data_IF_298860111291
#
_entry.id   IF_298860111291
#
_cell.length_a   1.000
_cell.length_b   1.000
_cell.length_c   1.000
_cell.angle_alpha   90.00
_cell.angle_beta   90.00
_cell.angle_gamma   90.00
#
_symmetry.space_group_name_H-M   'P 1'
#
loop_
_entity.id
_entity.type
_entity.pdbx_description
1 polymer ?
#
# COMPACT_ATOMS: atom_id res chain seq x y z
N UNK A 1 40.71 -15.23 21.56
CA UNK A 1 40.32 -16.18 20.04
C UNK A 1 40.75 -17.56 19.69
N UNK A 2 42.21 -17.90 20.09
CA UNK A 2 42.74 -19.47 19.73
C UNK A 2 41.49 -20.40 20.58
N UNK A 3 41.37 -20.64 21.70
CA UNK A 3 40.91 -21.19 22.68
C UNK A 3 39.54 -21.67 21.94
N UNK A 4 39.04 -20.60 21.33
CA UNK A 4 37.39 -20.75 20.76
C UNK A 4 37.87 -21.25 19.93
N UNK A 5 38.17 -21.53 18.67
CA UNK A 5 38.62 -22.04 17.21
C UNK A 5 39.22 -23.45 17.55
N UNK A 6 39.72 -23.63 18.78
CA UNK A 6 40.54 -25.17 19.07
C UNK A 6 39.62 -25.84 19.90
N UNK A 7 38.52 -25.34 20.18
CA UNK A 7 37.59 -26.33 20.91
C UNK A 7 36.16 -26.88 19.71
N UNK A 8 36.12 -26.03 18.71
CA UNK A 8 35.08 -26.41 17.69
C UNK A 8 35.59 -26.90 16.33
N UNK A 9 37.17 -26.92 16.40
CA UNK A 9 37.49 -27.40 14.47
C UNK A 9 36.70 -27.01 13.77
N UNK A 10 35.69 -25.54 13.38
CA UNK A 10 35.15 -24.78 12.71
C UNK A 10 35.86 -23.62 12.44
N UNK A 11 35.46 -22.63 11.56
CA UNK A 11 35.95 -21.15 11.20
C UNK A 11 34.68 -20.30 12.71
N UNK A 12 35.54 -19.64 13.37
CA UNK A 12 34.50 -18.49 14.32
C UNK A 12 34.53 -17.18 13.68
N UNK A 13 33.78 -16.70 13.83
CA UNK A 13 33.97 -14.96 13.92
C UNK A 13 33.13 -14.70 15.45
N UNK A 14 33.96 -13.70 15.80
CA UNK A 14 34.13 -12.96 17.05
C UNK A 14 32.85 -12.24 17.05
N UNK A 15 32.41 -11.75 18.51
CA UNK A 15 32.41 -10.48 18.62
C UNK A 15 32.96 -9.40 18.18
N UNK A 16 32.34 -8.08 18.75
CA UNK A 16 32.95 -7.01 17.82
C UNK A 16 33.62 -6.17 19.03
N UNK A 17 34.79 -6.02 18.57
CA UNK A 17 35.79 -5.53 19.78
C UNK A 17 36.15 -3.94 19.36
N UNK A 18 37.38 -3.71 20.23
CA UNK A 18 38.00 -2.33 20.33
C UNK A 18 38.95 -2.78 20.63
N UNK A 19 40.40 -2.51 19.28
CA UNK A 19 41.88 -2.62 19.67
C UNK A 19 42.55 -1.37 19.03
N UNK A 20 43.92 -1.25 19.36
CA UNK A 20 44.93 -0.13 18.80
C UNK A 20 45.29 -0.73 17.96
N UNK A 21 44.95 0.02 16.42
CA UNK A 21 45.39 -0.26 15.55
C UNK A 21 46.40 0.99 14.94
N UNK A 22 47.46 0.92 14.81
CA UNK A 22 48.50 2.40 14.50
C UNK A 22 48.35 3.49 15.26
N UNK A 23 48.16 3.10 16.39
CA UNK A 23 47.52 4.37 17.18
C UNK A 23 46.23 4.68 17.78
N UNK A 24 45.17 4.23 16.97
CA UNK A 24 44.08 4.60 16.97
C UNK A 24 43.12 3.47 17.37
N UNK A 25 41.99 4.06 17.93
CA UNK A 25 40.89 2.82 18.69
C UNK A 25 40.14 2.95 17.76
N UNK A 26 40.33 1.60 17.30
CA UNK A 26 39.52 0.91 16.07
C UNK A 26 38.85 -0.44 16.18
N UNK A 27 37.40 -0.18 16.40
CA UNK A 27 36.65 -1.65 16.08
C UNK A 27 37.04 -2.33 15.05
N UNK A 28 36.88 -3.73 15.73
CA UNK A 28 37.43 -5.20 14.75
C UNK A 28 36.69 -5.75 15.14
N UNK A 29 36.42 -6.55 14.17
CA UNK A 29 36.24 -8.15 14.52
C UNK A 29 37.22 -9.55 14.03
N UNK A 30 37.37 -10.73 14.61
CA UNK A 30 38.13 -11.44 14.08
C UNK A 30 37.67 -12.94 13.15
N UNK A 31 37.70 -12.90 12.16
CA UNK A 31 37.43 -14.00 11.56
C UNK A 31 38.62 -15.19 11.49
N UNK A 32 38.91 -16.12 12.35
CA UNK A 32 39.44 -16.89 13.06
C UNK A 32 39.28 -18.78 11.96
N UNK A 33 40.06 -18.95 11.12
CA UNK A 33 40.24 -20.56 10.87
C UNK A 33 41.20 -21.46 11.55
N UNK A 34 40.84 -22.57 12.30
CA UNK A 34 41.25 -23.29 12.66
C UNK A 34 42.78 -24.51 11.65
N UNK A 35 43.73 -24.53 11.69
CA UNK A 35 44.87 -25.20 11.52
C UNK A 35 44.44 -26.78 11.67
N UNK A 36 44.12 -27.85 10.86
CA UNK A 36 44.19 -29.22 11.38
C UNK A 36 44.59 -29.87 10.34
N UNK A 37 45.70 -30.64 11.21
CA UNK A 37 47.04 -31.77 10.57
C UNK A 37 46.79 -33.08 10.79
N UNK A 38 46.46 -34.15 10.53
CA UNK A 38 46.09 -35.48 10.40
C UNK A 38 45.15 -35.55 11.87
N UNK A 39 44.24 -34.89 11.85
CA UNK A 39 42.84 -34.88 12.60
C UNK A 39 43.45 -34.41 14.12
N UNK A 40 44.59 -33.58 14.01
CA UNK A 40 44.72 -32.62 15.43
C UNK A 40 45.35 -31.33 15.15
N UNK A 41 44.62 -30.36 15.82
CA UNK A 41 44.58 -28.79 15.96
C UNK A 41 45.76 -28.49 16.17
N UNK A 42 46.78 -27.47 15.10
CA UNK A 42 48.08 -26.96 14.98
C UNK A 42 48.09 -25.97 15.07
N UNK A 43 46.96 -25.00 14.91
CA UNK A 43 46.94 -23.21 15.04
C UNK A 43 45.82 -22.81 14.51
N UNK A 44 46.01 -21.21 14.31
CA UNK A 44 44.62 -20.47 14.02
C UNK A 44 45.20 -19.76 12.77
N UNK A 45 44.68 -19.50 11.73
CA UNK A 45 44.52 -18.09 10.94
C UNK A 45 43.51 -17.48 11.40
N UNK A 46 43.78 -16.43 12.13
CA UNK A 46 43.21 -15.29 12.19
C UNK A 46 43.14 -14.03 11.19
N UNK A 47 41.97 -13.52 11.00
CA UNK A 47 41.86 -12.19 9.89
C UNK A 47 40.85 -11.18 10.36
N UNK A 48 41.44 -10.11 10.59
CA UNK A 48 40.90 -8.69 11.93
C UNK A 48 40.43 -7.83 10.44
N UNK A 49 39.27 -7.76 10.57
CA UNK A 49 38.32 -7.03 9.62
C UNK A 49 38.18 -5.68 10.18
N UNK A 50 38.61 -4.81 9.68
CA UNK A 50 38.11 -3.33 10.84
C UNK A 50 36.58 -2.67 10.44
N UNK A 51 36.07 -2.47 11.58
CA UNK A 51 34.73 -2.52 11.00
C UNK A 51 34.21 -0.83 10.84
N UNK A 52 35.38 0.22 10.70
CA UNK A 52 34.94 1.85 10.95
C UNK A 52 34.42 2.24 9.06
N UNK A 53 34.88 1.52 8.37
CA UNK A 53 34.50 2.00 7.08
C UNK A 53 32.82 1.11 6.89
N UNK A 54 32.56 0.36 7.79
CA UNK A 54 31.18 -0.04 7.94
C UNK A 54 30.29 1.23 8.80
N UNK A 55 30.64 1.40 9.77
CA UNK A 55 30.26 3.06 10.44
C UNK A 55 30.30 3.82 9.76
N UNK A 56 31.15 3.68 8.69
CA UNK A 56 30.93 5.09 7.62
C UNK A 56 29.99 4.82 6.60
N UNK A 57 30.50 3.73 6.29
CA UNK A 57 28.99 3.06 5.51
C UNK A 57 27.41 3.46 6.07
N UNK A 58 26.82 3.07 6.73
CA UNK A 58 26.03 2.58 7.59
C UNK A 58 25.49 4.42 7.72
N UNK A 59 26.48 5.33 8.28
CA UNK A 59 26.07 6.58 8.62
C UNK A 59 25.71 7.35 7.41
N UNK A 60 26.46 6.91 5.98
CA UNK A 60 26.07 7.42 4.66
C UNK A 60 24.91 7.06 3.76
N UNK A 61 24.29 5.87 4.26
CA UNK A 61 22.90 5.26 3.69
C UNK A 61 21.93 5.62 4.44
N UNK A 62 22.07 6.03 5.77
CA UNK A 62 21.22 6.21 6.71
C UNK A 62 20.39 7.81 6.87
N UNK A 63 19.42 8.17 7.05
CA UNK A 63 18.55 9.48 6.68
C UNK A 63 18.04 9.58 8.21
N UNK A 64 17.34 10.97 8.43
CA UNK A 64 16.70 11.15 9.13
C UNK A 64 15.02 10.63 9.49
N UNK A 65 14.65 9.88 8.18
CA UNK A 65 13.62 9.49 8.00
C UNK A 65 13.65 8.10 8.02
N UNK A 66 15.18 7.39 7.76
CA UNK A 66 14.94 5.68 8.13
C UNK A 66 16.75 5.69 8.18
N UNK A 67 16.76 5.00 9.31
CA UNK A 67 18.14 4.66 10.03
C UNK A 67 18.32 3.63 9.91
N UNK A 68 19.99 3.08 9.77
CA UNK A 68 20.35 1.42 9.40
C UNK A 68 20.81 1.03 10.57
N UNK A 69 21.00 0.01 11.37
CA UNK A 69 21.67 -0.41 12.38
C UNK A 69 22.07 -1.72 11.92
N UNK A 70 23.47 -2.00 12.56
CA UNK A 70 24.17 -3.52 13.02
C UNK A 70 24.21 -4.06 13.84
N UNK A 71 23.84 -5.15 14.41
CA UNK A 71 23.68 -5.91 15.99
C UNK A 71 24.79 -7.39 15.72
N UNK A 72 25.49 -7.51 16.42
CA UNK A 72 26.15 -9.12 16.33
C UNK A 72 25.55 -9.52 16.92
N UNK A 73 25.54 -10.87 17.32
CA UNK A 73 24.93 -12.43 17.58
C UNK A 73 25.08 -11.76 19.38
N UNK A 74 25.08 -11.10 19.98
CA UNK A 74 24.60 -11.08 21.35
C UNK A 74 23.62 -9.84 21.70
N UNK A 75 23.63 -8.71 20.49
CA UNK A 75 23.02 -8.09 20.28
C UNK A 75 23.21 -6.24 20.80
N UNK A 76 24.73 -6.67 20.55
CA UNK A 76 25.90 -4.79 20.68
C UNK A 76 25.46 -4.14 19.54
N UNK A 77 25.89 -2.75 19.58
CA UNK A 77 25.68 -2.37 18.06
C UNK A 77 27.16 -1.87 17.32
N UNK A 78 27.14 -2.75 16.54
CA UNK A 78 28.44 -2.73 15.34
C UNK A 78 28.37 -1.26 14.49
N UNK A 79 27.39 -0.95 14.30
CA UNK A 79 27.01 0.13 13.55
C UNK A 79 25.91 0.82 13.88
N UNK A 80 25.46 1.57 13.58
CA UNK A 80 24.67 2.65 13.89
C UNK A 80 24.60 3.82 12.89
N UNK A 81 23.65 4.50 12.01
CA UNK A 81 23.29 5.49 11.00
C UNK A 81 23.68 6.62 11.82
N UNK A 82 22.73 7.29 12.58
CA UNK A 82 22.66 8.30 13.01
C UNK A 82 22.92 9.13 14.52
N UNK A 83 23.67 7.61 15.52
CA UNK A 83 24.13 8.06 17.00
C UNK A 83 25.38 6.98 16.86
N UNK A 84 26.82 7.57 16.35
CA UNK A 84 27.90 6.35 16.87
C UNK A 84 28.38 6.25 18.08
N UNK A 85 27.72 7.35 19.53
CA UNK A 85 27.91 7.46 21.02
C UNK A 85 27.42 6.03 21.39
N UNK A 86 26.01 5.16 20.38
CA UNK A 86 25.54 4.22 20.62
C UNK A 86 26.23 2.59 20.66
N UNK A 87 27.84 2.69 19.93
CA UNK A 87 27.77 1.58 19.30
C UNK A 87 28.74 0.71 21.08
N UNK A 88 28.98 -0.75 20.77
CA UNK A 88 29.65 -1.24 22.35
C UNK A 88 27.94 -1.31 22.99
N UNK A 89 26.64 -1.09 23.05
CA UNK A 89 25.57 -1.06 24.00
C UNK A 89 24.61 -1.96 23.08
N UNK A 90 24.24 -2.74 24.18
CA UNK A 90 23.00 -3.90 23.79
C UNK A 90 21.52 -2.68 23.03
N UNK A 91 21.62 -3.03 21.32
CA UNK A 91 20.50 -2.43 20.80
C UNK A 91 19.08 -3.22 21.20
N UNK A 92 18.87 -3.78 21.82
CA UNK A 92 17.25 -4.58 22.31
C UNK A 92 17.39 -3.56 23.65
N UNK A 93 18.04 -3.46 24.35
CA UNK A 93 18.08 -2.63 25.57
C UNK A 93 17.68 -1.37 25.79
N UNK A 94 18.57 -0.44 24.74
CA UNK A 94 18.19 0.72 24.40
C UNK A 94 16.85 0.74 23.62
N UNK A 95 16.15 0.14 22.65
CA UNK A 95 15.17 0.35 22.16
C UNK A 95 14.43 -0.79 22.32
N UNK A 96 13.99 -0.91 23.82
CA UNK A 96 13.17 -1.85 24.61
C UNK A 96 12.44 -3.05 23.92
N UNK A 97 12.91 -3.90 23.19
CA UNK A 97 12.79 -4.66 22.51
C UNK A 97 11.90 -6.17 23.18
N UNK A 98 11.01 -6.39 22.96
CA UNK A 98 10.22 -7.59 22.89
C UNK A 98 11.00 -8.71 22.87
N UNK A 99 11.19 -9.97 23.81
CA UNK A 99 11.94 -11.33 23.29
C UNK A 99 11.33 -12.07 22.04
N UNK A 100 10.09 -11.57 21.52
CA UNK A 100 9.77 -12.04 20.07
C UNK A 100 10.38 -11.09 19.12
N UNK A 101 10.58 -10.24 19.40
CA UNK A 101 11.42 -9.30 18.21
C UNK A 101 12.93 -10.12 18.49
N UNK A 102 13.22 -10.01 19.51
CA UNK A 102 14.94 -10.01 20.06
C UNK A 102 15.35 -11.28 19.02
N UNK A 103 14.16 -12.59 19.39
CA UNK A 103 14.42 -13.81 18.67
C UNK A 103 14.33 -13.70 16.88
N UNK A 104 13.22 -12.62 16.71
CA UNK A 104 12.70 -12.77 15.39
C UNK A 104 13.95 -12.04 14.39
N UNK A 105 14.75 -11.38 15.55
CA UNK A 105 15.98 -10.50 14.78
C UNK A 105 17.04 -11.58 14.30
N UNK A 106 17.22 -12.41 14.79
CA UNK A 106 18.36 -13.73 13.81
C UNK A 106 17.47 -14.66 13.24
N UNK A 107 15.96 -14.63 12.89
CA UNK A 107 15.23 -15.38 12.38
C UNK A 107 15.40 -15.53 11.15
N UNK A 108 15.53 -16.84 10.51
CA UNK A 108 15.94 -17.03 8.70
C UNK A 108 14.54 -15.90 7.84
N UNK A 109 13.86 -15.51 8.41
CA UNK A 109 12.74 -15.08 7.56
C UNK A 109 13.26 -13.13 7.85
N UNK A 110 13.08 -12.04 7.42
CA UNK A 110 12.77 -11.04 7.45
C UNK A 110 11.63 -10.77 8.52
N UNK A 111 11.65 -10.23 9.16
CA UNK A 111 10.44 -9.93 10.42
C UNK A 111 10.17 -8.19 10.38
N UNK A 112 9.41 -7.88 10.40
CA UNK A 112 8.56 -6.65 10.64
C UNK A 112 7.79 -6.25 11.33
N UNK A 113 8.20 -5.23 12.33
CA UNK A 113 7.02 -5.17 13.59
C UNK A 113 6.66 -3.20 13.33
N UNK A 114 6.20 -2.87 13.81
CA UNK A 114 5.29 -1.51 13.94
C UNK A 114 5.30 -1.25 15.29
N UNK A 115 6.01 -0.19 15.82
CA UNK A 115 5.63 0.35 17.58
C UNK A 115 6.11 1.88 17.72
N UNK A 116 6.04 2.32 19.10
CA UNK A 116 6.67 3.29 18.87
C UNK A 116 8.10 3.59 19.55
N UNK A 117 8.98 3.91 19.22
CA UNK A 117 10.26 3.95 19.52
C UNK A 117 10.46 4.48 21.29
N UNK A 118 10.95 3.92 21.82
CA UNK A 118 11.32 4.72 23.57
C UNK A 118 12.22 5.39 23.39
N UNK A 119 12.77 5.76 22.34
CA UNK A 119 14.28 6.71 22.18
C UNK A 119 13.71 7.87 21.43
N UNK A 120 12.69 7.82 20.53
CA UNK A 120 12.44 9.14 19.63
C UNK A 120 10.89 9.25 19.94
N UNK A 121 10.26 8.23 20.39
CA UNK A 121 8.64 8.80 20.88
C UNK A 121 7.87 8.63 19.82
N UNK A 122 8.61 8.07 18.47
CA UNK A 122 7.66 7.96 17.03
C UNK A 122 7.23 6.41 16.91
N UNK A 123 5.73 6.62 16.11
CA UNK A 123 5.50 5.45 15.62
C UNK A 123 6.51 4.81 14.48
N UNK A 124 7.39 3.94 14.41
CA UNK A 124 8.11 3.56 13.58
C UNK A 124 7.85 2.01 13.17
N UNK A 125 8.26 1.80 12.00
CA UNK A 125 8.35 0.38 11.39
C UNK A 125 10.26 0.15 11.36
N UNK A 126 10.07 -0.83 11.87
CA UNK A 126 11.38 -1.63 12.17
C UNK A 126 11.26 -3.06 11.04
N UNK A 127 12.26 -3.43 10.52
CA UNK A 127 12.93 -4.38 9.25
C UNK A 127 13.88 -4.92 9.99
N UNK A 128 13.95 -5.82 10.35
CA UNK A 128 14.95 -6.99 10.72
C UNK A 128 15.16 -7.83 9.40
N UNK A 129 17.17 -8.39 9.54
CA UNK A 129 17.22 -9.39 8.25
C UNK A 129 18.68 -10.18 9.03
N UNK A 130 18.70 -11.03 9.26
CA UNK A 130 19.75 -12.20 9.88
C UNK A 130 20.67 -12.30 8.85
N UNK A 131 22.19 -11.66 9.12
CA UNK A 131 22.86 -12.21 8.36
C UNK A 131 23.58 -13.42 8.90
N UNK A 132 24.15 -14.10 8.32
CA UNK A 132 25.20 -15.40 8.10
C UNK A 132 25.83 -16.04 7.69
N UNK A 133 26.96 -15.69 8.42
CA UNK A 133 28.31 -15.58 8.12
C UNK A 133 28.51 -17.14 7.31
N UNK A 134 28.59 -17.56 5.97
CA UNK A 134 29.33 -18.65 5.91
C UNK A 134 30.64 -19.73 6.39
N UNK A 135 30.00 -20.54 7.08
CA UNK A 135 31.02 -21.48 7.63
C UNK A 135 31.49 -21.02 9.14
N UNK A 136 30.00 -20.60 9.90
CA UNK A 136 30.54 -20.01 11.04
C UNK A 136 29.25 -20.28 12.00
N UNK A 137 28.63 -20.69 13.10
CA UNK A 137 27.42 -20.34 13.78
C UNK A 137 27.01 -18.93 14.24
N UNK A 138 27.82 -18.25 13.66
CA UNK A 138 27.43 -16.34 13.69
C UNK A 138 26.64 -16.11 13.13
N UNK A 139 25.35 -15.42 14.05
CA UNK A 139 24.29 -15.05 13.35
C UNK A 139 24.47 -13.51 13.81
N UNK A 140 24.52 -12.67 12.63
CA UNK A 140 24.28 -11.03 13.25
C UNK A 140 22.97 -10.42 12.79
N UNK A 141 22.69 -9.59 12.82
CA UNK A 141 21.30 -8.75 12.52
C UNK A 141 21.88 -7.56 11.91
N UNK A 142 21.12 -7.41 10.74
CA UNK A 142 20.73 -6.08 9.91
C UNK A 142 19.40 -5.43 10.09
N UNK A 143 19.22 -4.06 10.95
CA UNK A 143 17.75 -3.33 10.93
C UNK A 143 17.73 -1.90 10.23
N UNK A 144 16.26 -2.05 9.80
CA UNK A 144 16.37 -0.39 9.63
C UNK A 144 15.28 -0.04 10.62
N UNK A 145 15.15 1.54 10.60
CA UNK A 145 13.98 2.22 11.50
C UNK A 145 13.64 3.04 10.83
N UNK A 146 12.09 3.19 10.42
CA UNK A 146 11.44 4.06 9.22
C UNK A 146 10.47 4.72 10.05
N UNK A 147 10.21 5.89 10.32
CA UNK A 147 9.04 6.61 10.67
C UNK A 147 7.82 6.07 9.75
N UNK A 148 6.73 5.71 10.44
CA UNK A 148 5.95 4.96 9.63
C UNK A 148 5.18 5.86 8.81
N UNK A 149 5.09 6.65 9.26
CA UNK A 149 4.24 8.38 8.40
C UNK A 149 4.85 8.42 7.07
N UNK A 150 6.46 7.95 6.82
CA UNK A 150 7.27 8.02 5.84
C UNK A 150 7.36 6.60 4.49
N UNK A 151 7.11 5.80 6.23
CA UNK A 151 7.25 4.38 5.57
C UNK A 151 5.56 4.00 4.37
N UNK A 152 4.56 4.95 4.78
CA UNK A 152 3.06 4.62 4.32
C UNK A 152 2.93 5.49 3.24
N UNK A 153 3.74 6.79 3.55
CA UNK A 153 3.50 8.16 3.07
C UNK A 153 3.18 8.36 1.43
N UNK A 154 4.16 7.61 0.80
CA UNK A 154 3.52 7.26 -0.97
C UNK A 154 2.15 6.76 -1.14
N UNK A 155 1.96 5.18 -0.04
CA UNK A 155 0.78 4.63 -0.36
C UNK A 155 -0.53 5.72 0.20
N UNK A 156 -0.71 5.81 0.98
CA UNK A 156 -1.86 7.57 1.88
C UNK A 156 -1.84 8.27 0.61
N UNK A 157 -1.06 8.98 0.00
CA UNK A 157 -1.16 10.09 -1.10
C UNK A 157 -1.52 9.32 -2.01
N UNK A 158 -1.22 7.74 -2.85
CA UNK A 158 -1.55 7.45 -3.38
C UNK A 158 -3.26 7.09 -3.65
N UNK A 159 -3.38 6.90 -2.30
CA UNK A 159 -4.93 6.46 -1.83
C UNK A 159 -6.00 7.68 -1.24
N UNK A 160 -5.49 8.72 -0.92
CA UNK A 160 -6.08 9.76 -1.19
C UNK A 160 -6.50 10.08 -2.75
N UNK A 161 -5.45 9.92 -3.37
CA UNK A 161 -5.78 10.42 -4.66
C UNK A 161 -7.06 9.95 -5.49
N UNK A 162 -7.04 8.40 -5.74
CA UNK A 162 -7.74 6.95 -5.40
C UNK A 162 -9.35 7.72 -4.97
N UNK A 163 -9.44 7.82 -3.81
CA UNK A 163 -10.42 8.13 -3.27
C UNK A 163 -11.36 9.43 -4.31
N UNK A 164 -10.56 10.74 -4.33
CA UNK A 164 -11.03 11.85 -5.27
C UNK A 164 -11.28 11.56 -6.13
N UNK A 165 -10.53 10.62 -7.37
CA UNK A 165 -10.95 10.21 -8.69
C UNK A 165 -12.18 9.63 -8.33
N UNK A 166 -12.17 8.97 -7.71
CA UNK A 166 -13.73 7.62 -7.12
C UNK A 166 -14.78 8.66 -7.03
N UNK A 167 -14.94 9.85 -6.17
CA UNK A 167 -15.62 10.61 -5.61
C UNK A 167 -16.24 11.88 -6.90
N UNK A 168 -15.30 12.11 -7.25
CA UNK A 168 -15.38 12.37 -9.22
C UNK A 168 -16.12 11.90 -10.02
N UNK A 169 -15.82 10.41 -10.23
CA UNK A 169 -16.46 9.15 -10.95
C UNK A 169 -17.89 9.11 -10.95
N UNK A 170 -18.07 9.21 -9.59
CA UNK A 170 -19.42 8.96 -8.84
C UNK A 170 -20.67 10.05 -9.09
N UNK A 171 -19.73 11.27 -9.26
CA UNK A 171 -20.52 12.61 -9.35
C UNK A 171 -20.79 12.58 -10.86
N UNK A 172 -19.84 12.29 -11.88
CA UNK A 172 -20.10 12.11 -13.47
C UNK A 172 -20.98 11.32 -13.70
N UNK A 173 -21.09 10.16 -13.13
CA UNK A 173 -21.81 9.08 -13.58
C UNK A 173 -23.07 9.16 -12.99
N UNK A 174 -23.33 9.86 -11.67
CA UNK A 174 -24.68 10.26 -11.10
C UNK A 174 -25.35 11.63 -12.35
N UNK A 175 -24.42 12.26 -12.41
CA UNK A 175 -24.88 13.19 -14.04
C UNK A 175 -25.47 12.37 -15.01
N UNK A 176 -24.75 11.99 -15.69
CA UNK A 176 -25.00 11.16 -17.04
C UNK A 176 -26.51 10.18 -16.75
N UNK A 177 -26.30 9.61 -15.49
CA UNK A 177 -27.58 8.83 -15.70
C UNK A 177 -28.69 9.74 -15.41
N UNK A 178 -28.61 11.12 -14.15
CA UNK A 178 -29.50 11.54 -14.49
C UNK A 178 -30.27 12.09 -15.86
N UNK A 179 -29.40 12.68 -17.00
CA UNK A 179 -29.38 13.30 -17.72
C UNK A 179 -30.09 12.31 -18.89
N UNK A 180 -29.56 10.65 -18.36
CA UNK A 180 -30.17 9.62 -19.55
C UNK A 180 -31.42 9.84 -18.90
N UNK A 181 -32.08 9.12 -17.57
CA UNK A 181 -33.13 9.18 -17.42
C UNK A 181 -34.11 10.25 -17.66
N UNK A 182 -33.55 11.39 -17.05
CA UNK A 182 -34.45 12.51 -17.88
C UNK A 182 -35.24 12.60 -19.27
N UNK A 183 -34.11 12.26 -20.53
CA UNK A 183 -34.39 12.09 -21.52
C UNK A 183 -34.82 10.92 -21.96
N UNK A 184 -34.54 10.20 -21.49
CA UNK A 184 -34.90 8.69 -22.14
C UNK A 184 -36.47 8.29 -21.79
N UNK A 185 -36.84 8.66 -20.77
CA UNK A 185 -37.92 8.63 -19.69
C UNK A 185 -38.60 9.10 -19.30
N UNK A 186 -38.33 10.36 -18.69
CA UNK A 186 -39.25 11.69 -17.92
C UNK A 186 -39.44 12.68 -19.08
N UNK A 187 -38.51 13.39 -20.11
CA UNK A 187 -39.80 13.73 -20.65
C UNK A 187 -40.68 12.86 -22.07
N UNK A 188 -40.45 12.07 -22.24
CA UNK A 188 -41.06 11.15 -23.29
C UNK A 188 -42.41 10.66 -22.62
N UNK A 189 -42.68 10.47 -20.82
CA UNK A 189 -43.54 10.29 -20.27
C UNK A 189 -44.56 11.30 -20.36
N UNK A 190 -43.69 12.26 -20.21
CA UNK A 190 -44.27 13.94 -19.71
C UNK A 190 -44.98 14.26 -21.80
N UNK A 191 -44.61 13.95 -22.62
CA UNK A 191 -45.15 14.25 -23.85
C UNK A 191 -46.59 13.68 -24.03
N UNK A 192 -46.43 12.30 -23.50
CA UNK A 192 -47.47 11.08 -23.52
C UNK A 192 -48.47 11.85 -22.59
N UNK A 193 -48.33 12.05 -21.62
CA UNK A 193 -48.79 13.20 -20.16
C UNK A 193 -49.67 14.01 -20.86
N UNK A 194 -49.14 14.80 -21.14
CA UNK A 194 -49.64 16.18 -21.73
C UNK A 194 -50.33 15.87 -23.23
N UNK A 195 -50.55 14.97 -23.81
CA UNK A 195 -51.39 14.73 -24.90
C UNK A 195 -52.22 13.89 -24.80
N UNK A 196 -52.50 12.95 -23.33
CA UNK A 196 -53.67 12.24 -22.92
C UNK A 196 -54.48 13.50 -22.44
N UNK A 197 -53.49 14.07 -21.29
CA UNK A 197 -54.40 15.47 -20.72
C UNK A 197 -55.68 16.32 -21.87
N UNK A 198 -54.98 16.65 -22.47
CA UNK A 198 -55.55 17.34 -23.79
C UNK A 198 -56.93 16.44 -24.52
N UNK A 199 -56.84 15.04 -24.73
CA UNK A 199 -57.27 13.99 -25.18
C UNK A 199 -58.80 14.23 -24.22
N UNK A 200 -58.70 13.95 -23.01
CA UNK A 200 -59.44 14.44 -21.97
C UNK A 200 -60.12 15.30 -21.69
N UNK A 201 -60.19 16.64 -22.58
CA UNK A 201 -60.47 17.61 -22.77
C UNK A 201 -61.07 17.50 -24.42
N UNK A 202 -60.98 16.78 -24.86
CA UNK A 202 -61.98 16.50 -26.17
C UNK A 202 -60.58 17.39 -27.63
N UNK A 203 -59.23 17.93 -26.74
CA UNK A 203 -58.51 18.93 -27.84
C UNK A 203 -57.92 17.54 -28.75
N UNK A 204 -58.45 17.07 -29.48
CA UNK A 204 -58.24 16.14 -30.51
C UNK A 204 -57.24 17.00 -32.24
N UNK A 205 -57.32 18.01 -31.27
CA UNK A 205 -56.06 18.91 -32.48
C UNK A 205 -54.99 17.91 -33.15
N UNK A 206 -54.66 18.00 -34.33
CA UNK A 206 -53.52 17.25 -34.84
C UNK A 206 -52.37 18.01 -34.69
N UNK A 207 -52.11 19.12 -34.85
CA UNK A 207 -50.80 19.98 -34.78
C UNK A 207 -50.33 20.14 -33.50
N UNK A 208 -50.81 20.40 -32.33
CA UNK A 208 -50.33 20.62 -31.32
C UNK A 208 -50.00 19.09 -30.85
N UNK A 209 -50.03 18.28 -31.35
CA UNK A 209 -49.54 16.63 -31.20
C UNK A 209 -48.01 16.67 -31.07
N UNK A 210 -47.11 17.30 -31.84
CA UNK A 210 -45.69 17.26 -32.43
C UNK A 210 -45.08 16.53 -31.33
N UNK A 211 -44.88 17.09 -29.74
CA UNK A 211 -43.70 15.99 -29.38
C UNK A 211 -44.01 14.60 -29.09
N UNK A 212 -45.00 14.23 -29.03
CA UNK A 212 -45.47 12.69 -28.78
C UNK A 212 -45.31 12.33 -30.09
N UNK A 213 -45.02 12.92 -31.59
CA UNK A 213 -44.72 11.99 -32.52
C UNK A 213 -43.09 11.58 -32.32
N UNK A 214 -42.38 12.40 -31.79
CA UNK A 214 -40.90 12.48 -31.78
C UNK A 214 -40.71 10.51 -31.52
N UNK A 215 -41.51 10.36 -30.37
CA UNK A 215 -41.60 9.11 -29.94
C UNK A 215 -42.76 8.04 -30.52
N UNK A 216 -42.88 8.07 -31.86
CA UNK A 216 -43.69 6.85 -32.37
C UNK A 216 -42.75 5.79 -32.83
N UNK A 217 -41.71 6.12 -33.16
CA UNK A 217 -40.58 4.76 -34.00
C UNK A 217 -39.99 4.23 -32.53
N UNK A 218 -40.46 4.81 -31.38
CA UNK A 218 -39.62 3.78 -30.43
C UNK A 218 -40.16 2.24 -30.51
N UNK A 219 -39.28 1.74 -29.96
CA UNK A 219 -39.38 0.02 -29.62
C UNK A 219 -39.90 -0.33 -28.43
N UNK A 220 -40.22 0.66 -27.32
CA UNK A 220 -40.01 0.17 -25.85
C UNK A 220 -41.90 0.58 -25.68
N UNK A 221 -42.01 0.69 -24.37
CA UNK A 221 -43.32 0.58 -23.74
C UNK A 221 -43.95 1.92 -24.13
N UNK A 222 -42.83 3.02 -23.92
CA UNK A 222 -43.48 4.70 -24.80
C UNK A 222 -44.16 4.77 -26.39
N UNK A 223 -43.23 4.21 -26.80
CA UNK A 223 -43.88 3.78 -28.48
C UNK A 223 -44.90 3.01 -28.52
N UNK A 224 -45.42 1.80 -27.58
CA UNK A 224 -46.51 1.35 -27.13
C UNK A 224 -47.68 2.13 -26.40
N UNK A 225 -47.08 3.08 -25.98
CA UNK A 225 -48.22 4.22 -25.37
C UNK A 225 -48.43 5.08 -26.58
N UNK A 226 -47.62 6.00 -27.23
CA UNK A 226 -47.87 6.75 -28.26
C UNK A 226 -48.33 5.76 -29.40
N UNK A 227 -48.31 4.65 -29.70
CA UNK A 227 -48.96 3.78 -31.02
C UNK A 227 -50.61 3.91 -30.45
N UNK A 228 -51.03 3.43 -28.97
CA UNK A 228 -52.46 3.29 -28.46
C UNK A 228 -52.74 4.74 -28.34
N UNK A 229 -52.40 5.82 -27.67
CA UNK A 229 -52.84 7.28 -27.95
C UNK A 229 -53.14 7.29 -29.53
N UNK A 230 -52.59 7.10 -30.75
CA UNK A 230 -53.00 7.25 -31.84
C UNK A 230 -54.24 6.83 -32.40
N UNK A 231 -54.18 5.69 -31.71
CA UNK A 231 -55.42 4.58 -32.54
C UNK A 231 -56.48 4.99 -31.21
N UNK A 232 -56.44 5.50 -29.79
CA UNK A 232 -57.20 6.50 -29.59
C UNK A 232 -57.96 8.13 -30.10
N UNK A 233 -57.20 8.56 -30.54
CA UNK A 233 -57.58 10.15 -30.80
C UNK A 233 -57.99 9.68 -32.24
N UNK A 234 -57.74 8.56 -33.42
CA UNK A 234 -58.39 8.28 -34.47
C UNK A 234 -60.04 7.72 -34.13
N UNK A 235 -59.95 6.79 -33.21
CA UNK A 235 -61.41 6.58 -33.11
C UNK A 235 -62.72 7.52 -32.32
N UNK A 236 -61.80 8.57 -31.35
CA UNK A 236 -62.72 9.90 -31.02
C UNK A 236 -63.06 10.85 -32.21
N UNK A 237 -62.16 10.97 -32.92
CA UNK A 237 -62.71 11.79 -34.14
C UNK A 237 -63.19 10.94 -35.03
N UNK A 238 -63.22 9.94 -35.75
CA UNK A 238 -64.22 9.04 -36.29
C UNK A 238 -65.86 9.13 -35.39
N UNK A 239 -65.80 9.05 -34.00
CA UNK A 239 -67.08 8.96 -33.75
C UNK A 239 -67.54 10.18 -33.58
N UNK A 240 -67.05 11.49 -33.54
CA UNK A 240 -67.20 12.95 -33.87
C UNK A 240 -67.73 12.97 -35.31
N UNK A 241 -67.04 12.52 -35.75
CA UNK A 241 -67.35 13.04 -37.63
C UNK A 241 -68.52 12.09 -37.79
N UNK A 242 -68.88 10.97 -37.10
CA UNK A 242 -70.33 9.81 -37.40
C UNK A 242 -71.34 10.81 -37.24
N UNK A 243 -71.39 11.51 -35.51
CA UNK A 243 -72.04 12.29 -35.21
C UNK A 243 -72.68 13.44 -35.85
N UNK A 244 -71.39 14.51 -35.95
CA UNK A 244 -71.89 15.36 -36.80
C UNK A 244 -72.37 14.80 -38.63
N UNK A 245 -71.73 14.02 -38.91
CA UNK A 245 -72.83 13.66 -40.41
C UNK A 245 -74.02 12.42 -40.05
N UNK A 246 -74.48 12.55 -39.12
CA UNK A 246 -75.79 12.27 -38.66
C UNK A 246 -76.99 13.04 -38.17
N UNK A 247 -76.31 14.28 -38.38
CA UNK A 247 -76.94 15.82 -37.95
C UNK A 247 -77.39 16.75 -39.14
N UNK A 248 -77.49 16.59 -40.53
CA UNK A 248 -77.43 17.00 -41.57
C UNK A 248 -79.18 16.40 -41.91
#
# INVERSE_FOLDING_TARGET
>A
MVSKAEELDEPTLTEAFYDEVDGEKTMLVSYSIPLIEDGKFIGVVDADLNLTSVQENFAKVSTPDNVYLLVDNTGNLVAHGMSPDSLMKNAFDLMKSPDEERKAAYGDAMYTVTRVSPTSGKDMVYIYHALKFPGTDSVWSIFSSTEKSKFVGTAHDMVIFAVVLAGIGIVVLAIILSVFVRRRLVVPIGDVSDTLARFADLDLDKDKGAKVREHQYRTDEIGSMVSSLARMANNLREMVGKINGVSQ
#
